data_IF_491946015411
#
_entry.id   IF_491946015411
#
_cell.length_a   1.000
_cell.length_b   1.000
_cell.length_c   1.000
_cell.angle_alpha   90.00
_cell.angle_beta   90.00
_cell.angle_gamma   90.00
#
_symmetry.space_group_name_H-M   'P 1'
#
loop_
_entity.id
_entity.type
_entity.pdbx_description
1 polymer ?
#
# COMPACT_ATOMS: atom_id res chain seq x y z
N UNK A 1 -18.66 30.44 3.75
CA UNK A 1 -17.70 30.54 5.11
C UNK A 1 -16.88 29.72 5.98
N UNK A 2 -15.71 28.79 5.14
CA UNK A 2 -15.26 27.34 5.71
C UNK A 2 -14.46 27.63 7.17
N UNK A 3 -13.58 29.14 6.85
CA UNK A 3 -12.86 29.42 7.75
C UNK A 3 -13.02 29.94 8.44
N UNK A 4 -14.03 31.13 8.24
CA UNK A 4 -14.29 32.08 9.21
C UNK A 4 -13.00 33.35 9.46
N UNK A 5 -12.03 33.18 8.34
CA UNK A 5 -11.24 34.48 8.36
C UNK A 5 -11.98 35.52 7.25
N UNK A 6 -12.09 36.68 7.54
CA UNK A 6 -12.56 37.89 7.31
C UNK A 6 -11.45 38.76 6.73
N UNK A 7 -10.11 38.23 6.67
CA UNK A 7 -8.84 39.09 6.36
C UNK A 7 -9.44 39.91 4.93
N UNK A 8 -9.58 41.15 4.89
CA UNK A 8 -9.51 41.60 3.40
C UNK A 8 -9.37 41.14 1.95
N UNK A 9 -8.20 40.77 2.14
CA UNK A 9 -7.47 40.04 0.48
C UNK A 9 -7.80 38.36 0.47
N UNK A 10 -8.86 38.14 1.61
CA UNK A 10 -10.02 37.13 0.72
C UNK A 10 -10.97 37.38 0.30
N UNK A 11 -11.65 38.37 1.01
CA UNK A 11 -13.06 38.81 0.77
C UNK A 11 -14.06 39.94 0.03
N UNK A 12 -13.14 41.05 -0.02
CA UNK A 12 -12.99 42.04 -0.46
C UNK A 12 -12.06 42.71 -1.59
N UNK A 13 -12.59 42.71 -3.05
CA UNK A 13 -11.90 42.61 -4.06
C UNK A 13 -11.15 44.70 -4.34
N UNK A 14 -12.34 45.05 -3.26
CA UNK A 14 -12.19 47.02 -3.23
C UNK A 14 -11.65 47.44 -2.57
N UNK A 15 -10.84 46.47 -1.25
CA UNK A 15 -9.47 46.66 -0.48
C UNK A 15 -8.66 46.78 -1.32
N UNK A 16 -8.54 45.88 -2.17
CA UNK A 16 -7.11 45.13 -2.51
C UNK A 16 -5.97 46.43 -2.97
N UNK A 17 -6.95 47.44 -3.64
CA UNK A 17 -5.87 49.33 -3.65
C UNK A 17 -4.66 49.61 -2.97
N UNK A 18 -3.39 49.58 -3.62
CA UNK A 18 -2.26 49.72 -2.49
C UNK A 18 -1.98 48.80 -1.83
N UNK A 19 -2.62 47.45 -1.65
CA UNK A 19 -2.32 46.23 -1.55
C UNK A 19 -1.21 45.55 -2.23
N UNK A 20 -0.64 44.29 -1.37
CA UNK A 20 0.46 43.51 -2.23
C UNK A 20 -0.08 42.59 -2.53
N UNK A 21 -1.65 42.37 -3.14
CA UNK A 21 -2.34 41.73 -3.68
C UNK A 21 -2.91 42.03 -4.96
N UNK A 22 -2.71 41.40 -6.18
CA UNK A 22 -3.50 41.83 -7.06
C UNK A 22 -5.24 41.34 -7.37
N UNK A 23 -5.52 40.63 -6.60
CA UNK A 23 -6.90 39.77 -6.69
C UNK A 23 -7.09 39.35 -5.38
N UNK A 24 -8.27 38.69 -4.89
CA UNK A 24 -8.12 38.16 -4.25
C UNK A 24 -7.58 36.79 -3.79
N UNK A 25 -6.82 36.23 -2.45
CA UNK A 25 -6.26 35.43 -2.43
C UNK A 25 -6.84 33.99 -1.64
N UNK A 26 -6.19 32.69 -2.25
CA UNK A 26 -6.37 31.94 -1.44
C UNK A 26 -6.24 32.21 0.14
N UNK A 27 -7.24 31.35 1.05
CA UNK A 27 -6.33 31.59 2.36
C UNK A 27 -5.30 30.95 2.50
N UNK A 28 -4.20 31.05 3.50
CA UNK A 28 -3.06 30.16 3.65
C UNK A 28 -3.19 28.56 4.18
N UNK A 29 -3.64 28.25 5.08
CA UNK A 29 -3.99 27.13 5.77
C UNK A 29 -5.10 25.99 5.13
N UNK A 30 -6.18 26.87 4.09
CA UNK A 30 -6.72 26.29 3.05
C UNK A 30 -6.14 25.41 2.35
N UNK A 31 -4.91 26.28 1.86
CA UNK A 31 -3.65 25.50 1.11
C UNK A 31 -3.09 24.20 1.58
N UNK A 32 -2.86 24.81 2.83
CA UNK A 32 -2.03 23.30 3.46
C UNK A 32 -2.57 22.00 4.15
N UNK A 33 -4.29 22.17 3.88
CA UNK A 33 -5.43 21.22 4.07
C UNK A 33 -5.32 20.94 2.99
N UNK A 34 -5.93 21.42 1.63
CA UNK A 34 -5.58 20.72 0.38
C UNK A 34 -4.41 19.91 0.42
N UNK A 35 -3.32 20.15 0.53
CA UNK A 35 -1.91 19.68 0.59
C UNK A 35 -2.29 18.94 1.36
N UNK A 36 -2.06 18.37 2.45
CA UNK A 36 -2.82 17.31 3.70
C UNK A 36 -3.59 16.65 3.44
N UNK A 37 -4.75 16.89 2.62
CA UNK A 37 -5.58 15.91 2.15
C UNK A 37 -5.26 15.03 0.90
N UNK A 38 -4.19 15.34 0.25
CA UNK A 38 -3.26 14.57 -0.70
C UNK A 38 -2.10 13.31 0.15
N UNK A 39 -2.23 13.31 0.79
CA UNK A 39 -1.55 12.12 1.54
C UNK A 39 -2.56 10.78 1.88
N UNK A 40 -4.07 11.10 1.94
CA UNK A 40 -5.18 10.41 2.99
C UNK A 40 -5.73 9.80 1.31
N UNK A 41 -4.73 8.50 1.32
CA UNK A 41 -6.18 7.58 0.28
C UNK A 41 -7.13 7.19 1.03
N UNK A 42 -8.42 7.44 0.18
CA UNK A 42 -10.08 6.97 0.82
C UNK A 42 -10.04 5.48 1.63
N UNK A 43 -8.67 4.97 1.62
CA UNK A 43 -8.90 3.90 2.39
C UNK A 43 -8.30 3.77 3.66
N UNK A 44 -8.67 2.89 4.47
CA UNK A 44 -7.35 3.07 5.78
C UNK A 44 -6.23 2.33 5.82
N UNK A 45 -5.58 3.70 5.96
CA UNK A 45 -3.88 3.66 5.66
C UNK A 45 -3.36 3.86 7.21
N UNK A 46 -1.92 3.32 7.39
CA UNK A 46 -1.11 3.29 8.79
C UNK A 46 -1.29 4.69 9.55
N UNK A 47 -1.84 6.06 8.71
CA UNK A 47 -1.89 7.52 9.26
C UNK A 47 -3.38 7.48 10.36
N UNK A 48 -2.97 7.71 11.30
CA UNK A 48 -3.80 7.35 12.45
C UNK A 48 -4.64 8.97 12.60
N UNK A 49 -3.52 9.72 12.82
CA UNK A 49 -3.65 11.87 13.23
C UNK A 49 -2.84 12.20 12.27
N UNK A 50 -3.68 13.53 12.04
CA UNK A 50 -2.79 14.66 11.71
C UNK A 50 -2.24 15.17 12.98
N UNK A 51 -0.79 15.13 13.52
CA UNK A 51 -0.14 15.34 14.58
C UNK A 51 0.13 16.58 14.72
N UNK A 52 0.46 17.37 14.12
CA UNK A 52 1.18 18.68 14.33
C UNK A 52 1.78 19.51 13.12
N UNK A 53 1.84 20.84 12.78
CA UNK A 53 2.41 21.41 12.16
C UNK A 53 3.62 22.18 12.14
N UNK A 54 4.85 22.61 11.51
CA UNK A 54 5.76 23.07 12.22
C UNK A 54 6.60 23.47 10.11
N UNK A 55 7.18 25.36 10.76
CA UNK A 55 8.07 25.57 9.63
C UNK A 55 7.31 25.90 8.45
N UNK A 56 5.70 26.60 8.52
CA UNK A 56 5.09 27.25 7.41
C UNK A 56 5.73 28.71 6.66
N UNK A 57 5.32 28.09 5.67
CA UNK A 57 6.18 29.61 4.79
C UNK A 57 5.12 29.98 3.82
N UNK A 58 4.15 31.27 3.34
CA UNK A 58 3.76 30.94 2.36
C UNK A 58 4.44 32.28 1.83
N UNK A 59 4.61 31.75 0.87
CA UNK A 59 6.02 32.33 -0.09
C UNK A 59 5.32 33.30 -1.39
N UNK A 60 4.09 33.21 -1.74
CA UNK A 60 3.49 33.60 -3.01
C UNK A 60 1.85 33.08 -2.83
N UNK A 61 0.88 34.37 -3.42
CA UNK A 61 -0.54 34.07 -3.34
C UNK A 61 -0.87 33.50 -4.28
N UNK A 62 -2.00 32.45 -3.81
CA UNK A 62 -3.03 31.54 -5.19
C UNK A 62 -4.13 32.25 -5.07
N UNK A 63 -4.72 32.29 -6.44
CA UNK A 63 -5.60 32.49 -6.75
C UNK A 63 -6.52 31.50 -7.31
N UNK A 64 -7.92 32.45 -7.76
CA UNK A 64 -9.15 31.24 -8.08
C UNK A 64 -8.42 31.04 -9.39
N UNK A 65 -9.37 29.34 -9.25
CA UNK A 65 -8.97 28.56 -10.71
C UNK A 65 -6.87 27.85 -10.88
N UNK A 66 -6.14 28.51 -9.70
CA UNK A 66 -5.15 27.86 -9.73
C UNK A 66 -4.93 26.80 -9.34
N UNK A 67 -3.80 25.88 -10.30
CA UNK A 67 -3.60 24.53 -10.26
C UNK A 67 -2.60 24.04 -8.95
N UNK A 68 -2.62 22.97 -8.12
CA UNK A 68 -1.53 22.87 -7.33
C UNK A 68 -1.25 21.93 -7.62
N UNK A 69 0.39 22.03 -7.07
CA UNK A 69 0.87 20.56 -7.06
C UNK A 69 2.04 20.36 -6.04
N UNK A 70 2.01 19.36 -5.39
CA UNK A 70 2.52 18.93 -4.19
C UNK A 70 3.41 18.17 -4.46
N UNK A 71 4.57 18.21 -3.22
CA UNK A 71 5.83 17.15 -3.25
C UNK A 71 6.04 16.89 -1.59
N UNK A 72 5.85 16.14 -1.57
CA UNK A 72 5.82 15.68 -0.39
C UNK A 72 7.66 14.48 0.13
N UNK A 73 8.18 15.19 0.69
CA UNK A 73 9.36 14.43 0.99
C UNK A 73 9.70 13.98 2.57
N UNK A 74 10.10 12.38 2.58
CA UNK A 74 10.04 12.52 4.21
C UNK A 74 11.13 12.74 4.72
N UNK A 75 10.76 13.63 5.68
CA UNK A 75 11.89 14.29 6.69
C UNK A 75 12.51 13.58 7.57
N UNK A 76 11.80 13.33 8.81
CA UNK A 76 12.54 12.09 9.60
C UNK A 76 11.18 11.48 10.05
N UNK A 77 11.69 10.49 10.64
CA UNK A 77 10.44 9.79 11.49
C UNK A 77 11.34 9.46 12.92
N UNK A 78 10.52 9.62 13.64
CA UNK A 78 10.46 9.76 15.35
C UNK A 78 9.40 8.22 15.96
N UNK A 79 10.49 7.76 16.42
CA UNK A 79 10.05 6.65 17.29
C UNK A 79 9.33 7.46 18.65
N UNK A 80 7.73 6.76 19.02
CA UNK A 80 7.03 6.71 20.32
C UNK A 80 7.32 5.76 21.56
N UNK A 81 7.80 6.28 22.35
CA UNK A 81 7.69 4.78 23.35
C UNK A 81 6.41 3.98 23.34
N UNK A 82 6.51 2.94 23.29
CA UNK A 82 5.60 1.92 23.04
C UNK A 82 5.09 0.98 24.02
N UNK A 83 5.93 1.71 25.48
CA UNK A 83 5.46 0.91 26.80
C UNK A 83 4.01 1.34 27.36
N UNK A 84 3.40 -0.10 27.08
CA UNK A 84 1.72 0.07 27.84
C UNK A 84 0.82 0.74 27.26
N UNK A 85 1.06 0.76 25.50
CA UNK A 85 0.31 1.00 24.45
C UNK A 85 -0.20 -0.11 23.41
N UNK A 86 -1.36 -0.42 23.56
CA UNK A 86 -2.25 -1.76 22.01
C UNK A 86 -1.91 -0.74 21.21
N UNK A 87 -1.50 0.44 20.52
CA UNK A 87 -1.08 0.40 19.41
C UNK A 87 0.13 1.35 19.37
N UNK A 88 1.50 0.67 18.97
CA UNK A 88 2.47 1.24 18.90
C UNK A 88 2.84 2.23 17.74
N UNK A 89 2.70 3.30 17.72
CA UNK A 89 2.91 4.38 16.92
C UNK A 89 4.56 5.33 16.60
N UNK A 90 4.50 5.62 15.76
CA UNK A 90 5.44 6.87 15.76
C UNK A 90 5.14 8.03 14.93
N UNK A 91 5.95 9.28 14.81
CA UNK A 91 5.84 10.40 13.94
C UNK A 91 6.32 10.58 12.82
N UNK A 92 6.20 11.16 11.90
CA UNK A 92 6.61 11.03 10.27
C UNK A 92 6.27 12.56 10.14
N UNK A 93 7.61 13.12 10.07
CA UNK A 93 7.63 14.78 9.60
C UNK A 93 8.13 14.54 7.90
N UNK A 94 6.77 15.17 7.15
CA UNK A 94 6.97 15.57 5.90
C UNK A 94 7.55 16.70 5.15
N UNK A 95 8.51 16.87 4.97
CA UNK A 95 8.92 18.34 4.15
C UNK A 95 7.45 18.14 2.79
N UNK A 96 6.95 19.61 2.97
CA UNK A 96 5.85 19.71 1.80
C UNK A 96 6.19 20.77 1.43
N UNK A 97 6.14 20.45 -0.44
CA UNK A 97 6.49 21.70 -0.83
C UNK A 97 5.18 22.06 -2.13
N UNK A 98 4.39 22.84 -1.81
CA UNK A 98 3.25 23.60 -2.89
C UNK A 98 4.27 23.72 -3.91
N UNK A 99 3.24 23.96 -5.27
CA UNK A 99 3.83 24.40 -6.50
C UNK A 99 3.27 24.73 -7.06
N UNK A 100 2.19 26.26 -8.39
CA UNK A 100 1.86 26.74 -8.86
C UNK A 100 1.87 25.81 -10.17
N UNK A 101 2.64 25.05 -10.34
CA UNK A 101 3.13 24.74 -11.89
C UNK A 101 3.57 23.49 -11.16
N UNK A 102 3.58 21.95 -12.89
CA UNK A 102 3.95 20.91 -12.65
C UNK A 102 5.34 20.50 -12.69
N UNK A 103 6.33 21.26 -11.57
CA UNK A 103 7.98 21.30 -11.57
C UNK A 103 8.53 19.93 -12.76
N UNK A 104 7.65 18.60 -12.11
CA UNK A 104 8.27 17.37 -12.97
C UNK A 104 8.23 17.28 -14.48
N UNK A 105 7.01 18.11 -14.66
CA UNK A 105 6.62 18.21 -16.30
C UNK A 105 7.55 19.73 -16.77
N UNK A 106 7.27 20.69 -16.24
CA UNK A 106 8.07 22.12 -16.64
C UNK A 106 9.72 21.73 -16.89
N UNK A 107 10.38 20.72 -16.00
CA UNK A 107 11.63 20.51 -15.83
C UNK A 107 12.40 20.14 -17.10
N UNK A 108 11.57 19.04 -17.37
CA UNK A 108 11.30 18.34 -18.98
C UNK A 108 11.24 19.02 -20.27
N UNK A 109 10.35 20.30 -20.21
CA UNK A 109 9.66 21.17 -21.55
C UNK A 109 10.83 21.87 -21.70
N UNK A 110 11.57 23.06 -20.77
CA UNK A 110 12.11 24.05 -20.80
C UNK A 110 13.82 24.19 -21.16
N UNK A 111 14.03 25.18 -22.35
CA UNK A 111 15.51 25.32 -22.51
C UNK A 111 16.25 25.44 -20.89
N UNK A 112 17.36 25.49 -21.08
CA UNK A 112 18.28 25.53 -19.65
C UNK A 112 18.61 26.64 -19.25
N UNK A 113 18.22 28.01 -20.50
CA UNK A 113 18.72 29.38 -20.32
C UNK A 113 17.27 30.31 -19.70
N UNK A 114 16.33 29.52 -20.28
CA UNK A 114 14.88 30.70 -19.04
C UNK A 114 15.21 31.15 -17.60
N UNK A 115 14.98 32.36 -17.37
CA UNK A 115 14.72 32.51 -16.35
C UNK A 115 13.65 32.31 -15.61
N UNK A 116 13.33 31.21 -14.71
CA UNK A 116 12.43 30.27 -14.64
C UNK A 116 11.68 31.28 -13.07
N UNK A 117 10.62 31.73 -12.73
CA UNK A 117 9.95 32.27 -11.81
C UNK A 117 9.83 31.25 -11.00
N UNK A 118 10.52 30.57 -9.33
CA UNK A 118 10.49 29.70 -8.32
C UNK A 118 9.08 29.56 -8.94
N UNK A 119 8.47 28.28 -9.08
CA UNK A 119 6.83 27.54 -8.89
C UNK A 119 6.74 27.66 -7.76
N UNK A 120 7.69 27.72 -6.44
CA UNK A 120 7.02 27.49 -4.66
C UNK A 120 6.06 28.14 -4.67
N UNK A 121 4.93 27.81 -4.09
CA UNK A 121 4.28 29.25 -3.52
C UNK A 121 4.52 29.18 -2.07
N UNK A 122 4.07 27.85 -1.02
CA UNK A 122 4.18 27.06 -0.24
C UNK A 122 5.04 26.00 0.57
N UNK A 123 5.43 26.60 1.38
CA UNK A 123 6.15 25.24 2.16
C UNK A 123 6.11 24.46 3.40
N UNK A 124 5.72 23.92 4.34
CA UNK A 124 5.62 23.13 5.57
C UNK A 124 6.54 22.25 5.91
N UNK A 125 6.41 21.93 7.22
CA UNK A 125 6.79 20.41 7.99
C UNK A 125 5.59 20.32 8.19
N UNK A 126 4.67 18.84 7.86
CA UNK A 126 3.44 18.67 8.19
C UNK A 126 4.23 17.07 8.86
N UNK A 127 3.32 16.89 10.31
CA UNK A 127 3.57 15.77 11.12
C UNK A 127 2.48 15.02 11.05
N UNK A 128 2.66 13.57 10.94
CA UNK A 128 1.24 12.64 10.77
C UNK A 128 2.06 11.97 11.99
N UNK A 129 0.64 11.16 12.80
CA UNK A 129 1.20 9.96 13.20
C UNK A 129 0.58 8.96 13.09
N UNK A 130 1.50 7.82 12.43
CA UNK A 130 1.63 7.23 11.93
C UNK A 130 1.54 5.34 12.83
N UNK A 131 0.79 4.81 12.29
CA UNK A 131 0.91 3.48 13.05
C UNK A 131 2.12 3.24 12.94
N UNK A 132 3.23 1.75 14.01
CA UNK A 132 4.45 1.43 13.64
C UNK A 132 3.60 -0.28 12.66
N UNK A 133 4.38 -0.34 11.82
CA UNK A 133 4.38 -1.71 11.09
C UNK A 133 4.38 -2.67 12.12
N UNK A 134 3.57 -3.31 12.36
CA UNK A 134 3.68 -4.71 13.21
C UNK A 134 4.13 -5.90 12.17
N UNK A 135 5.61 -5.74 12.50
CA UNK A 135 5.67 -7.60 11.57
C UNK A 135 5.22 -8.66 11.94
N UNK A 136 3.64 -8.75 11.68
CA UNK A 136 3.16 -9.82 11.70
C UNK A 136 3.60 -10.71 10.87
N UNK A 137 3.59 -10.40 9.60
CA UNK A 137 4.45 -11.06 8.41
C UNK A 137 6.04 -11.05 8.37
N UNK A 138 6.52 -12.24 8.16
CA UNK A 138 8.00 -12.28 7.58
C UNK A 138 7.87 -12.08 6.59
N UNK A 139 9.05 -11.75 5.89
CA UNK A 139 9.34 -10.74 4.83
C UNK A 139 9.93 -12.54 4.01
N UNK A 140 9.23 -12.82 3.12
CA UNK A 140 10.00 -14.38 2.85
C UNK A 140 10.36 -13.96 0.89
N UNK A 141 11.95 -13.18 0.67
CA UNK A 141 12.46 -13.76 -0.75
C UNK A 141 12.35 -15.18 -0.66
N UNK A 142 12.88 -15.63 -2.15
CA UNK A 142 13.18 -16.50 -3.12
C UNK A 142 13.70 -17.53 -2.05
N UNK A 143 15.11 -17.06 -1.52
CA UNK A 143 16.10 -18.17 -0.73
C UNK A 143 15.67 -18.74 0.27
N UNK A 144 15.12 -17.46 1.45
CA UNK A 144 13.75 -17.85 2.13
C UNK A 144 13.29 -18.84 2.64
N UNK A 145 12.06 -18.82 1.52
CA UNK A 145 11.02 -19.41 0.77
C UNK A 145 11.77 -21.55 0.63
N UNK A 146 12.87 -21.08 -0.27
CA UNK A 146 13.43 -22.41 -0.23
C UNK A 146 14.01 -22.84 0.65
N UNK A 147 14.89 -22.26 1.95
CA UNK A 147 15.42 -23.06 3.07
C UNK A 147 14.14 -23.46 3.96
N UNK A 148 13.66 -22.54 3.80
CA UNK A 148 12.17 -23.23 4.79
C UNK A 148 11.47 -24.26 4.43
N UNK A 149 10.97 -24.86 3.17
CA UNK A 149 10.92 -25.59 2.32
C UNK A 149 11.80 -27.08 3.04
N UNK A 150 12.91 -26.32 2.59
CA UNK A 150 14.06 -27.72 2.97
C UNK A 150 13.76 -28.42 4.25
N UNK A 151 12.99 -27.89 5.10
CA UNK A 151 12.54 -28.38 6.34
C UNK A 151 11.56 -29.19 6.76
N UNK A 152 10.45 -29.40 5.14
CA UNK A 152 9.53 -30.48 5.13
C UNK A 152 10.06 -31.80 5.23
N UNK A 153 9.73 -32.50 5.68
CA UNK A 153 9.89 -33.94 5.27
C UNK A 153 8.28 -34.49 5.26
N UNK A 154 8.13 -35.96 4.65
CA UNK A 154 6.95 -36.43 4.37
C UNK A 154 6.14 -36.76 6.06
N UNK A 155 6.89 -36.76 6.74
CA UNK A 155 6.19 -36.91 8.58
C UNK A 155 5.85 -35.37 8.92
N UNK A 156 5.96 -33.85 7.95
CA UNK A 156 5.82 -32.76 9.22
C UNK A 156 4.20 -32.90 8.99
N UNK A 157 3.24 -32.54 10.51
CA UNK A 157 2.71 -31.98 10.51
C UNK A 157 2.00 -30.85 11.01
N UNK A 158 0.85 -30.48 10.47
CA UNK A 158 0.26 -29.15 10.37
C UNK A 158 -0.19 -29.23 11.89
N UNK A 159 0.20 -27.54 12.19
CA UNK A 159 -0.49 -27.19 13.56
C UNK A 159 -1.99 -27.00 13.13
N UNK A 160 -2.36 -27.34 12.51
CA UNK A 160 -4.07 -27.19 12.18
C UNK A 160 -4.41 -27.02 10.75
N UNK A 161 -5.56 -27.81 10.46
CA UNK A 161 -5.83 -28.66 9.08
C UNK A 161 -5.85 -29.92 8.88
N UNK A 162 -5.92 -30.12 7.73
CA UNK A 162 -5.62 -32.03 7.14
C UNK A 162 -4.56 -32.19 6.05
N UNK A 163 -3.65 -30.59 5.53
CA UNK A 163 -2.80 -30.77 4.56
C UNK A 163 -1.93 -31.75 4.94
N UNK A 164 -1.14 -32.47 4.22
CA UNK A 164 -0.08 -33.34 4.16
C UNK A 164 1.13 -31.87 3.91
N UNK A 165 2.42 -32.00 4.09
CA UNK A 165 3.40 -31.25 3.30
C UNK A 165 3.62 -30.80 1.66
N UNK A 166 3.03 -32.09 1.12
CA UNK A 166 2.93 -32.09 -0.59
C UNK A 166 1.46 -31.05 -0.56
N UNK A 167 0.49 -31.33 -0.20
CA UNK A 167 -1.04 -30.81 -0.50
C UNK A 167 -0.70 -29.47 -0.35
N UNK A 168 0.35 -28.68 0.58
CA UNK A 168 0.85 -27.54 1.22
C UNK A 168 1.54 -27.01 0.08
N UNK A 169 2.24 -27.78 -0.60
CA UNK A 169 3.43 -26.97 -1.57
C UNK A 169 2.26 -27.37 -2.60
N UNK A 170 1.84 -28.05 -3.12
CA UNK A 170 0.89 -27.76 -4.19
C UNK A 170 -0.18 -26.57 -4.60
N UNK A 171 -0.78 -26.70 -3.03
CA UNK A 171 -1.83 -25.60 -2.99
C UNK A 171 -1.04 -24.36 -3.49
N UNK A 172 0.35 -23.48 -2.87
CA UNK A 172 0.95 -22.79 -2.88
C UNK A 172 1.17 -22.47 -4.63
N UNK A 173 1.88 -23.97 -5.19
CA UNK A 173 1.64 -23.46 -6.57
C UNK A 173 0.84 -23.29 -7.42
N UNK A 174 -0.36 -23.93 -6.81
CA UNK A 174 -1.89 -23.34 -7.79
C UNK A 174 -1.89 -21.69 -7.84
N UNK A 175 -2.01 -21.44 -6.79
CA UNK A 175 -2.47 -19.91 -6.36
C UNK A 175 -1.24 -18.89 -7.14
N UNK A 176 -0.05 -19.54 -7.13
CA UNK A 176 1.32 -18.60 -7.91
C UNK A 176 0.34 -18.71 -9.47
N UNK A 177 0.15 -20.38 -9.74
CA UNK A 177 -0.39 -20.00 -11.25
C UNK A 177 -1.63 -18.85 -11.09
N UNK A 178 -2.16 -18.88 -10.59
CA UNK A 178 -3.47 -17.70 -10.88
C UNK A 178 -2.51 -16.37 -10.74
N UNK A 179 -1.74 -16.12 -9.86
CA UNK A 179 -1.17 -15.07 -9.53
C UNK A 179 -0.18 -14.47 -11.02
N UNK A 180 0.31 -15.63 -11.77
CA UNK A 180 1.01 -15.41 -13.05
C UNK A 180 0.13 -15.31 -14.31
N UNK A 181 -0.91 -15.60 -13.93
CA UNK A 181 -1.74 -15.75 -15.18
C UNK A 181 -2.35 -16.05 -15.95
N UNK A 182 -1.20 -17.44 -15.81
CA UNK A 182 -1.39 -19.29 -15.86
C UNK A 182 -2.85 -19.52 -16.44
N UNK A 183 -3.26 -19.20 -14.89
CA UNK A 183 -5.00 -19.62 -14.87
C UNK A 183 -5.93 -18.47 -14.24
N UNK A 184 -6.48 -17.84 -15.58
CA UNK A 184 -7.43 -17.07 -15.24
C UNK A 184 -8.99 -17.71 -15.51
N UNK A 185 -9.60 -18.98 -16.02
CA UNK A 185 -10.55 -19.36 -16.55
C UNK A 185 -11.53 -20.07 -15.60
N UNK A 186 -11.69 -18.65 -14.48
CA UNK A 186 -12.78 -19.39 -13.52
C UNK A 186 -13.65 -17.86 -12.82
N UNK A 187 -14.60 -18.33 -12.06
CA UNK A 187 -15.78 -17.57 -11.85
C UNK A 187 -14.91 -16.93 -10.30
N UNK A 188 -14.98 -15.61 -9.95
CA UNK A 188 -14.97 -14.90 -8.69
C UNK A 188 -15.95 -15.67 -7.80
N UNK A 189 -16.02 -16.05 -6.57
CA UNK A 189 -16.62 -16.63 -5.77
C UNK A 189 -16.90 -16.08 -4.35
N UNK A 190 -16.81 -15.05 -4.23
CA UNK A 190 -16.77 -13.69 -3.24
C UNK A 190 -17.96 -12.63 -4.62
N UNK A 191 -19.33 -12.67 -3.46
CA UNK A 191 -20.03 -11.35 -4.20
C UNK A 191 -19.56 -10.35 -4.24
N UNK A 192 -19.77 -9.65 -5.55
CA UNK A 192 -19.78 -8.29 -5.37
C UNK A 192 -19.57 -7.43 -4.81
N UNK A 193 -20.85 -7.25 -4.24
CA UNK A 193 -21.51 -6.23 -2.81
C UNK A 193 -20.25 -6.45 -1.75
N UNK A 194 -19.40 -7.73 -1.86
CA UNK A 194 -18.43 -7.82 -0.33
C UNK A 194 -16.68 -7.85 -0.86
N UNK A 195 -16.62 -7.91 -2.73
CA UNK A 195 -15.33 -7.60 -3.45
C UNK A 195 -14.40 -6.84 -2.44
N UNK A 196 -14.84 -5.38 -2.61
CA UNK A 196 -14.14 -4.53 -1.94
C UNK A 196 -13.46 -4.79 -0.64
N UNK A 197 -14.60 -4.74 0.53
CA UNK A 197 -14.37 -5.17 1.55
C UNK A 197 -13.45 -6.15 2.02
N UNK A 198 -13.72 -7.55 1.08
CA UNK A 198 -12.37 -8.20 1.50
C UNK A 198 -11.14 -8.14 0.61
N UNK A 199 -11.25 -7.29 -0.65
CA UNK A 199 -9.58 -6.47 -0.58
C UNK A 199 -9.14 -6.03 0.22
N UNK A 200 -9.89 -5.10 0.83
CA UNK A 200 -8.98 -4.21 1.96
C UNK A 200 -8.82 -4.87 2.88
N UNK A 201 -9.19 -5.99 3.30
CA UNK A 201 -8.53 -6.98 4.17
C UNK A 201 -6.85 -6.87 4.10
N UNK A 202 -6.82 -6.86 2.69
CA UNK A 202 -5.14 -7.56 2.41
C UNK A 202 -4.38 -6.43 2.90
N UNK A 203 -4.76 -4.92 3.01
CA UNK A 203 -4.17 -4.28 3.88
C UNK A 203 -3.82 -3.85 5.19
N UNK A 204 -4.45 -4.82 6.01
CA UNK A 204 -4.79 -4.97 7.63
C UNK A 204 -3.58 -6.11 7.96
N UNK A 205 -2.98 -5.99 9.28
CA UNK A 205 -2.18 -7.20 9.77
C UNK A 205 -2.87 -8.52 10.23
N UNK A 206 -4.07 -8.48 10.09
CA UNK A 206 -4.59 -9.88 10.78
C UNK A 206 -4.03 -10.95 9.75
N UNK A 207 -3.74 -12.35 10.27
CA UNK A 207 -3.19 -13.10 9.72
C UNK A 207 -4.80 -13.81 9.57
N UNK A 208 -4.72 -14.81 8.60
CA UNK A 208 -5.97 -15.49 8.03
C UNK A 208 -6.14 -16.38 8.72
N UNK A 209 -7.25 -17.08 9.43
CA UNK A 209 -7.74 -17.77 10.30
C UNK A 209 -7.34 -18.97 9.92
N UNK A 210 -6.80 -19.81 11.30
CA UNK A 210 -6.48 -21.29 10.95
C UNK A 210 -8.36 -22.12 11.03
N UNK A 211 -8.12 -22.92 9.80
CA UNK A 211 -9.05 -23.67 9.48
C UNK A 211 -9.82 -22.72 8.74
N UNK A 212 -9.70 -22.27 8.10
CA UNK A 212 -10.85 -21.42 6.92
C UNK A 212 -10.54 -22.06 5.63
N UNK A 213 -12.27 -22.85 5.60
CA UNK A 213 -13.14 -22.88 4.54
C UNK A 213 -12.61 -22.13 3.25
N UNK A 214 -12.19 -22.48 2.03
CA UNK A 214 -12.44 -21.83 1.06
C UNK A 214 -13.33 -22.04 0.38
N UNK A 215 -14.33 -21.54 -0.42
CA UNK A 215 -16.13 -22.08 -1.36
C UNK A 215 -15.42 -23.10 -2.06
N UNK A 216 -14.14 -23.38 -2.31
CA UNK A 216 -13.99 -24.44 -3.51
C UNK A 216 -13.50 -25.95 -2.62
N UNK A 217 -12.99 -26.07 -1.53
CA UNK A 217 -12.43 -27.19 -1.01
C UNK A 217 -13.79 -27.43 -0.14
N UNK A 218 -14.17 -29.15 -0.74
CA UNK A 218 -14.62 -29.37 -0.09
C UNK A 218 -14.09 -29.50 1.45
N UNK A 219 -14.72 -29.21 2.77
CA UNK A 219 -14.62 -29.28 4.35
C UNK A 219 -14.01 -31.01 4.17
N UNK A 220 -12.70 -30.80 5.10
CA UNK A 220 -12.11 -32.01 5.06
C UNK A 220 -11.84 -33.27 4.32
N UNK A 221 -11.19 -32.54 3.13
CA UNK A 221 -11.19 -33.41 2.07
C UNK A 221 -10.29 -32.93 1.25
N UNK A 222 -9.00 -33.63 0.91
CA UNK A 222 -8.13 -33.48 0.34
C UNK A 222 -8.26 -33.89 -0.95
N UNK A 223 -7.41 -33.04 -2.34
CA UNK A 223 -7.45 -33.50 -3.57
C UNK A 223 -6.24 -34.09 -3.68
N UNK A 224 -6.40 -34.77 -4.81
CA UNK A 224 -5.66 -35.56 -5.59
C UNK A 224 -4.14 -35.34 -5.57
N UNK A 225 -3.11 -35.97 -5.36
CA UNK A 225 -1.48 -34.89 -5.41
C UNK A 225 -1.08 -34.81 -7.30
N UNK A 226 -0.87 -33.93 -7.73
CA UNK A 226 -0.16 -33.07 -9.00
C UNK A 226 1.12 -33.99 -9.50
N UNK A 227 1.87 -33.93 -8.49
CA UNK A 227 3.33 -34.29 -8.41
C UNK A 227 3.56 -35.58 -8.05
N UNK A 228 4.85 -36.44 -8.20
CA UNK A 228 4.63 -37.37 -8.04
C UNK A 228 5.33 -37.57 -6.40
N UNK A 229 6.25 -36.12 -6.18
CA UNK A 229 7.02 -36.52 -4.79
C UNK A 229 6.91 -34.93 -4.02
N UNK A 230 7.03 -34.88 -2.91
CA UNK A 230 7.35 -33.46 -2.59
C UNK A 230 8.54 -32.38 -2.91
N UNK A 231 9.79 -33.47 -3.18
CA UNK A 231 11.24 -32.23 -3.95
C UNK A 231 10.16 -32.17 -4.90
N UNK A 232 9.86 -32.83 -5.89
CA UNK A 232 9.11 -32.48 -7.37
C UNK A 232 8.34 -31.13 -7.03
N UNK A 233 7.07 -31.57 -6.17
CA UNK A 233 6.26 -29.70 -6.04
C UNK A 233 6.82 -29.19 -5.28
N UNK A 234 7.73 -29.10 -4.25
CA UNK A 234 8.94 -27.60 -3.71
C UNK A 234 9.06 -27.40 -5.26
N UNK A 235 10.25 -27.90 -6.27
CA UNK A 235 10.92 -27.04 -7.07
C UNK A 235 10.13 -27.10 -8.31
N UNK A 236 8.77 -27.04 -8.28
CA UNK A 236 7.56 -26.95 -9.38
C UNK A 236 7.19 -25.69 -8.80
N UNK A 237 7.05 -25.35 -7.52
CA UNK A 237 6.30 -24.13 -6.70
C UNK A 237 7.41 -23.12 -6.87
N UNK A 238 8.38 -23.47 -6.64
CA UNK A 238 9.94 -22.53 -6.60
C UNK A 238 9.71 -21.87 -8.11
N UNK A 239 9.67 -22.73 -8.91
CA UNK A 239 9.62 -22.18 -10.55
C UNK A 239 8.57 -21.63 -10.87
N UNK A 240 7.25 -21.86 -10.44
CA UNK A 240 5.75 -21.18 -10.34
C UNK A 240 6.20 -19.84 -9.66
N UNK A 241 6.94 -19.57 -8.47
CA UNK A 241 6.74 -18.51 -8.31
C UNK A 241 7.45 -17.48 -8.81
N UNK A 242 9.25 -18.10 -9.47
CA UNK A 242 9.85 -16.90 -10.49
C UNK A 242 8.99 -16.74 -11.21
N UNK A 243 8.26 -17.25 -12.04
CA UNK A 243 7.01 -16.81 -13.30
C UNK A 243 6.34 -15.59 -12.59
N UNK A 244 6.19 -15.99 -11.30
CA UNK A 244 5.07 -14.59 -11.17
C UNK A 244 5.51 -13.55 -10.65
N UNK A 245 6.92 -13.20 -10.02
CA UNK A 245 7.75 -12.17 -10.39
C UNK A 245 7.87 -11.59 -11.40
N UNK A 246 8.51 -12.10 -12.43
CA UNK A 246 9.05 -12.49 -14.05
C UNK A 246 7.86 -11.23 -14.73
N UNK A 247 6.18 -12.42 -14.51
CA UNK A 247 5.33 -11.84 -15.57
C UNK A 247 5.05 -10.22 -14.84
N UNK A 248 5.27 -10.10 -13.13
CA UNK A 248 5.23 -8.47 -13.03
C UNK A 248 5.91 -7.64 -13.33
N UNK A 249 7.08 -8.22 -13.84
CA UNK A 249 8.39 -7.26 -13.96
C UNK A 249 7.96 -6.70 -15.51
N UNK A 250 7.53 -7.67 -16.64
CA UNK A 250 7.26 -7.45 -17.62
C UNK A 250 5.83 -6.76 -17.71
N UNK A 251 4.89 -6.74 -16.56
CA UNK A 251 3.69 -6.02 -16.93
C UNK A 251 3.08 -5.49 -15.80
N UNK A 252 3.80 -4.43 -15.04
CA UNK A 252 3.71 -3.98 -14.13
C UNK A 252 2.50 -3.50 -13.90
N UNK A 253 1.43 -3.18 -14.96
CA UNK A 253 0.31 -2.80 -14.59
C UNK A 253 -0.78 -3.84 -14.98
N UNK A 254 -0.50 -4.63 -15.06
CA UNK A 254 -1.84 -5.80 -14.95
C UNK A 254 -2.38 -5.89 -13.68
N UNK A 255 -3.68 -6.37 -14.03
CA UNK A 255 -4.73 -6.81 -13.33
C UNK A 255 -5.36 -8.24 -13.32
N UNK A 256 -5.30 -9.21 -12.44
CA UNK A 256 -5.67 -10.08 -12.83
C UNK A 256 -6.34 -10.98 -11.46
N UNK A 257 -7.17 -11.72 -12.12
CA UNK A 257 -8.57 -12.07 -11.03
C UNK A 257 -7.92 -13.04 -10.06
N UNK A 258 -8.71 -13.03 -8.96
CA UNK A 258 -8.39 -14.18 -7.65
C UNK A 258 -10.24 -14.53 -7.53
N UNK A 259 -9.76 -15.74 -7.11
CA UNK A 259 -11.02 -16.68 -6.73
C UNK A 259 -11.85 -15.59 -5.46
N UNK A 260 -11.33 -15.49 -4.81
CA UNK A 260 -12.36 -14.78 -3.31
C UNK A 260 -11.93 -13.17 -3.50
N UNK A 261 -10.51 -12.80 -3.47
CA UNK A 261 -10.45 -11.23 -3.57
C UNK A 261 -10.86 -10.30 -4.93
N UNK A 262 -11.26 -11.22 -6.12
CA UNK A 262 -11.69 -10.54 -7.52
C UNK A 262 -10.15 -10.37 -8.56
N UNK A 263 -10.41 -8.98 -8.57
CA UNK A 263 -9.54 -8.65 -9.76
C UNK A 263 -8.05 -7.93 -8.63
N UNK A 264 -6.99 -8.57 -8.57
CA UNK A 264 -6.37 -7.48 -7.90
C UNK A 264 -5.09 -7.03 -8.91
N UNK A 265 -4.30 -6.07 -8.40
CA UNK A 265 -3.07 -5.33 -9.18
C UNK A 265 -1.99 -5.75 -8.29
N UNK A 266 -0.55 -5.65 -8.66
CA UNK A 266 0.71 -5.91 -8.67
C UNK A 266 1.08 -6.07 -7.17
N UNK A 267 0.65 -4.75 -6.74
CA UNK A 267 0.44 -4.88 -4.75
C UNK A 267 -0.52 -5.44 -4.09
N UNK A 268 -1.14 -5.63 -4.92
CA UNK A 268 -2.30 -6.45 -4.24
C UNK A 268 -2.32 -7.91 -4.15
N UNK A 269 -1.68 -7.96 -5.37
CA UNK A 269 -1.11 -9.79 -4.80
C UNK A 269 -0.08 -9.53 -4.49
N UNK A 270 1.14 -9.02 -4.02
CA UNK A 270 1.91 -9.41 -3.25
C UNK A 270 1.51 -9.17 -1.92
N UNK A 271 0.53 -8.43 -1.30
CA UNK A 271 -0.17 -8.21 0.06
C UNK A 271 -0.77 -9.73 0.80
N UNK A 272 -1.30 -10.21 -0.69
CA UNK A 272 -1.67 -11.39 -0.62
C UNK A 272 -1.11 -12.64 -0.62
N UNK A 273 -0.22 -12.70 -1.18
CA UNK A 273 0.81 -13.53 -1.55
C UNK A 273 1.42 -14.07 -0.32
N UNK A 274 2.25 -12.73 0.51
CA UNK A 274 2.95 -12.46 1.93
C UNK A 274 1.95 -13.00 3.10
N UNK A 275 0.93 -12.50 2.89
CA UNK A 275 -0.11 -13.52 3.95
C UNK A 275 -0.31 -14.57 3.76
N UNK A 276 -0.46 -15.11 2.54
CA UNK A 276 -0.76 -16.40 2.13
C UNK A 276 0.40 -17.34 2.69
N UNK A 277 1.72 -16.97 2.10
CA UNK A 277 2.62 -17.77 2.40
C UNK A 277 3.03 -18.12 3.77
N UNK A 278 3.24 -16.59 4.56
CA UNK A 278 3.37 -16.65 6.26
C UNK A 278 1.85 -17.68 6.81
N UNK A 279 1.12 -17.75 6.24
CA UNK A 279 0.10 -18.59 7.12
C UNK A 279 0.53 -19.97 6.35
N UNK A 280 0.72 -20.47 5.67
CA UNK A 280 0.77 -22.25 5.07
C UNK A 280 2.54 -22.69 6.00
N UNK A 281 3.26 -21.42 5.92
CA UNK A 281 4.70 -21.84 6.63
C UNK A 281 4.39 -21.77 8.21
N UNK A 282 3.45 -21.13 8.81
CA UNK A 282 3.22 -21.28 10.41
C UNK A 282 2.66 -22.50 10.16
N UNK A 283 1.49 -22.78 9.57
CA UNK A 283 0.80 -23.76 9.64
C UNK A 283 1.52 -24.97 9.79
N UNK A 284 3.05 -25.23 9.34
CA UNK A 284 3.91 -26.16 8.72
C UNK A 284 5.13 -26.00 9.76
N UNK A 285 5.28 -24.74 10.84
CA UNK A 285 6.11 -24.33 11.86
C UNK A 285 7.56 -24.14 11.08
N UNK A 286 7.52 -23.89 9.63
CA UNK A 286 8.33 -23.37 8.97
C UNK A 286 9.15 -21.99 9.62
N UNK A 287 8.28 -20.98 10.16
CA UNK A 287 9.23 -19.83 10.51
C UNK A 287 9.40 -19.82 11.81
N UNK A 288 11.02 -19.14 12.03
CA UNK A 288 11.33 -19.16 13.66
C UNK A 288 10.94 -17.95 14.05
#
# INVERSE_FOLDING_TARGET
NITWDHFYAHTDITSLDGSIFEKRTAHGYFIISMAAGLFVYPNKGPVAANYGLEEIRFLRPIYNNDTLYVRLTCKQKVDRDARGKEHPSGIVKWYVEVFDTNVDKANALLPKTAEKEDPLVCIATILTMVEKKQEVFVELPTPKIASCLAKLTLESKPAWGIMTPQHMVEHLEYTYKIASGELQDFEITTPEKYLEKTRDSLYNYEKFPANSNFPHLKKDTLGSLTHPDLETAITKFLQQRDRYLDFFTQNPDAVLKNLVFGELNKYQWYLLERKHLNHHFEQFNLLD
#
